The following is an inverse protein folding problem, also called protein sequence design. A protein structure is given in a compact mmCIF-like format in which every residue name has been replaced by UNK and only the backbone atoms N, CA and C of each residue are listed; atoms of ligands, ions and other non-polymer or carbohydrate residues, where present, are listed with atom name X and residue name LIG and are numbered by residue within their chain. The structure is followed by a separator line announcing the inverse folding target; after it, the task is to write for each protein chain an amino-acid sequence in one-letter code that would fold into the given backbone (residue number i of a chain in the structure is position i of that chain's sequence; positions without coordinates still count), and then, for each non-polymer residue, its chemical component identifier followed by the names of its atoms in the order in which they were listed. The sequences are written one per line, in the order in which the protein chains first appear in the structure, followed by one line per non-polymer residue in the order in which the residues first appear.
data_IF_705202026561
#
_entry.id   IF_705202026561
#
_cell.length_a   1.000
_cell.length_b   1.000
_cell.length_c   1.000
_cell.angle_alpha   90.00
_cell.angle_beta   90.00
_cell.angle_gamma   90.00
#
_symmetry.space_group_name_H-M   'P 1'
#
loop_
_entity.id
_entity.type
_entity.pdbx_description
1 polymer ?
#
# COMPACT_ATOMS: atom_id res chain seq x y z
N UNK A 1 1.17 -0.81 -12.53
CA UNK A 1 2.26 -0.96 -13.92
C UNK A 1 2.96 0.41 -14.66
N UNK A 2 2.89 1.13 -13.48
CA UNK A 2 3.55 2.42 -13.92
C UNK A 2 2.57 2.92 -15.16
N UNK A 3 1.45 2.96 -14.95
CA UNK A 3 0.66 3.57 -16.17
C UNK A 3 0.49 2.56 -17.39
N UNK A 4 0.99 1.30 -17.39
CA UNK A 4 0.87 -0.16 -17.98
C UNK A 4 1.93 0.01 -18.80
N UNK A 5 3.45 0.61 -18.73
CA UNK A 5 4.68 0.66 -18.69
C UNK A 5 5.88 -0.71 -18.79
N UNK A 6 4.88 -1.21 -18.04
CA UNK A 6 5.81 -2.76 -18.48
C UNK A 6 4.86 -3.42 -18.20
N UNK A 7 4.15 -3.47 -19.31
CA UNK A 7 3.29 -4.00 -19.96
C UNK A 7 1.93 -4.82 -19.07
N UNK A 8 1.69 -3.94 -18.05
CA UNK A 8 0.75 -4.62 -17.47
C UNK A 8 0.52 -5.44 -16.71
N UNK A 9 1.80 -6.37 -16.33
CA UNK A 9 1.83 -7.88 -15.88
C UNK A 9 1.39 -7.25 -14.27
N UNK A 10 1.82 -5.80 -13.68
CA UNK A 10 1.24 -5.71 -12.04
C UNK A 10 -0.17 -5.40 -12.66
N UNK A 11 -0.70 -5.28 -13.69
CA UNK A 11 -2.20 -4.97 -13.17
C UNK A 11 -3.26 -6.11 -13.50
N UNK A 12 -2.45 -7.34 -14.00
CA UNK A 12 -3.29 -8.49 -13.90
C UNK A 12 -3.64 -8.79 -12.39
N UNK A 13 -5.48 -8.99 -11.96
CA UNK A 13 -5.60 -9.35 -11.28
C UNK A 13 -6.88 -10.57 -10.68
N UNK A 14 -6.28 -11.76 -10.44
CA UNK A 14 -7.37 -12.16 -10.01
C UNK A 14 -6.78 -13.01 -8.31
N UNK A 15 -8.23 -13.31 -7.84
CA UNK A 15 -7.59 -14.40 -6.56
C UNK A 15 -6.47 -15.14 -6.12
N UNK A 16 -6.33 -15.15 -7.09
CA UNK A 16 -4.61 -16.43 -7.24
C UNK A 16 -3.27 -15.65 -7.73
N UNK A 17 -3.23 -14.82 -8.58
CA UNK A 17 -2.34 -14.27 -9.44
C UNK A 17 -1.24 -13.77 -8.32
N UNK A 18 -1.60 -13.62 -7.15
CA UNK A 18 -0.09 -12.84 -5.98
C UNK A 18 -0.23 -13.77 -4.91
N UNK A 19 1.07 -14.02 -4.50
CA UNK A 19 1.13 -14.40 -3.24
C UNK A 19 0.63 -13.19 -2.32
N UNK A 20 0.23 -13.69 -1.09
CA UNK A 20 -0.14 -12.82 0.32
C UNK A 20 0.49 -13.26 1.19
N UNK A 21 1.22 -12.13 2.15
CA UNK A 21 1.40 -12.03 3.21
C UNK A 21 0.24 -12.20 4.52
N UNK A 22 0.34 -13.50 5.30
CA UNK A 22 -0.82 -13.27 6.33
C UNK A 22 -0.14 -12.07 7.19
N UNK A 23 -1.26 -11.48 7.55
CA UNK A 23 -1.40 -10.08 8.60
C UNK A 23 -2.04 -10.37 9.13
N UNK A 24 -2.56 -9.69 10.86
CA UNK A 24 -4.14 -9.44 11.77
C UNK A 24 -4.28 -7.90 11.18
N UNK A 25 -5.59 -7.75 11.64
CA UNK A 25 -6.11 -6.48 11.93
C UNK A 25 -5.39 -5.76 12.86
N UNK A 26 -5.69 -4.38 13.00
CA UNK A 26 -4.98 -3.74 14.75
C UNK A 26 -3.26 -3.25 13.79
N UNK A 27 -2.77 -2.90 15.03
CA UNK A 27 -1.40 -2.07 14.90
C UNK A 27 -0.19 -3.23 14.14
N UNK A 28 -0.18 -2.45 12.41
CA UNK A 28 0.94 -3.40 12.29
C UNK A 28 2.12 -2.60 11.30
N UNK A 29 3.29 -3.21 11.18
CA UNK A 29 4.64 -2.15 11.40
C UNK A 29 5.08 -2.30 9.64
N UNK A 30 5.18 -1.35 8.86
CA UNK A 30 5.73 -1.67 7.59
C UNK A 30 6.95 -0.51 7.59
N UNK A 31 7.60 -0.98 6.91
CA UNK A 31 9.67 -0.76 6.38
C UNK A 31 9.60 -0.45 5.38
N UNK A 32 10.13 0.71 4.87
CA UNK A 32 10.34 1.18 3.70
C UNK A 32 11.76 0.89 3.39
N UNK A 33 12.74 0.24 2.11
CA UNK A 33 14.06 1.11 1.59
C UNK A 33 13.91 1.69 0.52
N UNK A 34 14.68 2.40 0.67
CA UNK A 34 15.04 3.83 -0.26
C UNK A 34 16.25 3.29 -0.97
N UNK A 35 16.59 2.90 -2.37
CA UNK A 35 18.16 2.87 -3.14
C UNK A 35 18.23 4.49 -3.43
N UNK A 36 17.16 5.30 -3.38
CA UNK A 36 17.58 6.67 -3.28
C UNK A 36 16.82 7.50 -2.49
N UNK A 37 17.79 8.01 -2.09
CA UNK A 37 16.53 8.65 -0.75
C UNK A 37 15.82 10.37 -0.85
N UNK A 38 14.79 10.44 -1.55
CA UNK A 38 14.50 11.73 -2.36
C UNK A 38 13.63 12.79 -0.85
N UNK A 39 13.90 14.13 -0.80
CA UNK A 39 12.41 15.05 0.04
C UNK A 39 11.37 14.39 -0.52
N UNK A 40 11.04 14.20 1.21
CA UNK A 40 9.56 13.27 0.74
C UNK A 40 8.27 14.44 1.92
N UNK A 41 7.54 14.33 1.10
CA UNK A 41 6.02 15.17 1.77
C UNK A 41 5.63 14.33 2.79
N UNK A 42 5.65 12.99 2.17
CA UNK A 42 4.21 12.49 3.46
C UNK A 42 4.20 10.81 3.14
N UNK A 43 4.09 9.61 3.45
CA UNK A 43 3.44 8.61 3.03
C UNK A 43 2.06 8.56 3.39
N UNK A 44 1.28 8.09 2.27
CA UNK A 44 -0.41 7.67 2.31
C UNK A 44 -0.39 5.81 2.48
N UNK A 45 -1.11 5.31 3.29
CA UNK A 45 -1.65 4.04 3.06
C UNK A 45 -2.97 3.79 2.98
N UNK A 46 -3.01 3.20 2.11
CA UNK A 46 -4.71 2.58 1.50
C UNK A 46 -4.79 1.10 1.53
N UNK A 47 -6.01 0.41 1.80
CA UNK A 47 -6.32 -1.52 1.71
C UNK A 47 -7.32 -1.08 0.69
N UNK A 48 -7.83 -2.17 0.67
CA UNK A 48 -8.96 -2.56 -0.56
C UNK A 48 -10.42 -2.28 0.71
N UNK A 49 -11.01 -1.92 0.09
CA UNK A 49 -12.94 -2.15 0.85
C UNK A 49 -13.00 -3.38 1.11
N UNK A 50 -13.98 -3.29 1.98
CA UNK A 50 -14.48 -4.64 2.37
C UNK A 50 -14.96 -5.20 1.08
N UNK A 51 -15.59 -6.53 1.00
CA UNK A 51 -16.33 -7.21 -0.39
C UNK A 51 -15.87 -6.69 -1.76
N UNK A 52 -14.32 -6.10 -1.89
CA UNK A 52 -13.99 -5.54 -3.09
C UNK A 52 -13.67 -6.89 -4.06
N UNK A 53 -13.91 -6.99 -5.29
CA UNK A 53 -14.04 -8.21 -6.38
C UNK A 53 -12.42 -8.21 -6.75
N UNK A 54 -11.77 -9.39 -6.13
CA UNK A 54 -10.26 -9.47 -6.33
C UNK A 54 -9.93 -9.69 -7.53
N UNK A 55 -11.29 -10.48 -8.90
CA UNK A 55 -10.97 -11.07 -9.92
C UNK A 55 -11.21 -9.73 -11.02
N UNK A 56 -11.09 -8.30 -10.12
CA UNK A 56 -11.14 -6.80 -11.15
C UNK A 56 -10.37 -6.22 -11.06
N UNK A 57 -9.69 -5.59 -12.04
CA UNK A 57 -8.88 -4.63 -12.05
C UNK A 57 -9.27 -3.77 -10.89
N UNK A 58 -7.78 -3.09 -10.38
CA UNK A 58 -8.02 -2.37 -8.95
C UNK A 58 -7.90 -1.15 -9.39
N UNK A 59 -9.39 -0.34 -9.06
CA UNK A 59 -9.30 1.07 -9.34
C UNK A 59 -9.33 1.73 -7.88
N UNK A 60 -9.02 3.11 -8.12
CA UNK A 60 -9.15 4.26 -6.46
C UNK A 60 -10.31 3.93 -6.08
N UNK A 61 -11.52 3.91 -6.20
CA UNK A 61 -12.98 3.66 -5.81
C UNK A 61 -12.90 2.69 -5.27
N UNK A 62 -12.32 1.44 -5.19
CA UNK A 62 -11.61 0.06 -3.99
C UNK A 62 -11.56 0.28 -3.25
N UNK A 63 -10.41 1.67 -2.96
CA UNK A 63 -9.45 2.02 -2.22
C UNK A 63 -9.81 2.90 -1.07
N UNK A 64 -9.34 2.57 0.12
CA UNK A 64 -9.85 3.74 1.27
C UNK A 64 -8.56 4.09 2.03
N UNK A 65 -8.29 5.40 2.57
CA UNK A 65 -6.95 5.42 3.50
C UNK A 65 -7.30 5.07 4.96
N UNK A 66 -6.14 4.42 5.40
CA UNK A 66 -6.24 3.87 6.67
C UNK A 66 -4.95 4.47 7.26
N UNK A 67 -4.06 5.04 6.85
CA UNK A 67 -3.04 6.15 7.63
C UNK A 67 -2.16 7.22 6.48
N UNK A 68 -2.29 8.07 7.16
CA UNK A 68 -1.07 9.07 6.65
C UNK A 68 0.19 9.48 7.89
N UNK A 69 1.76 9.34 7.07
CA UNK A 69 2.97 9.91 7.84
C UNK A 69 3.19 10.64 6.86
N UNK A 70 3.03 12.43 7.78
CA UNK A 70 3.61 13.61 7.40
C UNK A 70 5.17 13.52 7.85
N UNK A 71 5.82 14.35 6.67
CA UNK A 71 7.01 14.11 6.35
C UNK A 71 7.67 15.68 6.85
N UNK A 72 8.67 15.80 7.19
CA UNK A 72 8.92 17.65 6.89
C UNK A 72 9.40 18.12 5.60
N UNK A 73 9.90 17.48 4.69
CA UNK A 73 10.28 17.47 3.59
C UNK A 73 11.70 17.64 3.10
N UNK A 74 12.46 16.87 4.50
CA UNK A 74 13.34 15.80 4.39
C UNK A 74 13.78 15.03 3.17
N UNK A 75 15.02 14.35 3.30
CA UNK A 75 15.37 12.57 2.40
C UNK A 75 14.79 12.03 3.45
N UNK A 76 13.97 10.48 2.89
CA UNK A 76 13.66 9.92 3.30
C UNK A 76 14.33 8.62 3.68
N UNK A 77 15.70 9.11 4.09
CA UNK A 77 16.59 8.60 4.78
C UNK A 77 16.75 8.00 6.16
N UNK A 78 15.41 8.95 7.05
CA UNK A 78 15.37 8.72 8.44
C UNK A 78 13.56 8.46 8.24
N UNK A 79 12.75 7.71 9.31
CA UNK A 79 11.77 7.46 9.17
C UNK A 79 10.86 6.83 8.28
N UNK A 80 11.80 5.68 8.20
CA UNK A 80 11.51 4.57 7.17
C UNK A 80 10.36 3.29 7.69
N UNK A 81 9.99 3.76 9.14
CA UNK A 81 9.78 2.60 9.63
C UNK A 81 7.93 2.62 10.47
N UNK A 82 6.99 2.47 9.49
CA UNK A 82 5.38 3.53 10.47
C UNK A 82 4.61 2.26 10.92
N UNK A 83 4.02 2.57 11.91
CA UNK A 83 2.75 1.65 12.58
C UNK A 83 1.75 2.66 12.05
N UNK A 84 0.96 1.71 11.32
CA UNK A 84 -0.53 2.02 10.41
C UNK A 84 -1.34 0.92 11.24
N UNK A 85 -2.81 1.02 11.50
CA UNK A 85 -3.66 0.76 11.90
C UNK A 85 -4.64 -0.02 10.94
N UNK A 86 -4.38 -1.60 10.63
CA UNK A 86 -5.46 -2.05 9.36
C UNK A 86 -6.73 -2.45 9.44
N UNK A 87 -8.02 -2.23 9.48
CA UNK A 87 -8.68 -2.29 9.66
C UNK A 87 -9.36 -3.88 10.32
N UNK A 88 -9.77 -3.81 11.24
CA UNK A 88 -10.29 -5.50 11.94
C UNK A 88 -11.23 -6.50 11.18
N UNK A 89 -11.57 -5.55 10.61
CA UNK A 89 -13.12 -6.48 9.40
C UNK A 89 -12.91 -6.76 7.63
N UNK A 90 -11.54 -6.79 7.88
CA UNK A 90 -11.14 -7.33 6.29
C UNK A 90 -10.33 -8.95 6.45
N UNK A 91 -10.93 -9.64 6.15
CA UNK A 91 -10.95 -11.16 6.48
C UNK A 91 -10.75 -11.90 4.96
#
# INVERSE_FOLDING_TARGET
SAGGLFGGILDQQTSNRWFKNTIKGGANTFTWKYTAAHPTSKWHYYITKKGWDPNKPLTRAELEPIGTVKHDGSAASNNLTHTINVPTDRN
#
